data_IF_412481358334
#
_entry.id   IF_412481358334
#
_cell.length_a   1.000
_cell.length_b   1.000
_cell.length_c   1.000
_cell.angle_alpha   90.00
_cell.angle_beta   90.00
_cell.angle_gamma   90.00
#
_symmetry.space_group_name_H-M   'P 1'
#
loop_
_entity.id
_entity.type
_entity.pdbx_description
1 polymer ?
#
# COMPACT_ATOMS: atom_id res chain seq x y z
N UNK A 1 5.08 1.04 -1.30
CA UNK A 1 5.30 -0.08 -2.63
C UNK A 1 4.20 -0.39 -3.61
N UNK A 2 4.56 -0.37 -5.20
CA UNK A 2 3.40 -1.02 -5.85
C UNK A 2 4.07 -1.87 -6.61
N UNK A 3 3.33 -2.90 -7.39
CA UNK A 3 4.02 -3.16 -7.95
C UNK A 3 3.06 -3.67 -9.34
N UNK A 4 3.27 -3.39 -10.76
CA UNK A 4 2.55 -4.00 -12.17
C UNK A 4 3.47 -4.57 -13.21
N UNK A 5 2.87 -5.83 -14.09
CA UNK A 5 3.60 -6.19 -14.48
C UNK A 5 5.51 -6.04 -14.75
N UNK A 6 6.10 -6.48 -13.74
CA UNK A 6 7.23 -6.40 -13.70
C UNK A 6 7.58 -4.66 -13.43
N UNK A 7 6.82 -3.84 -13.08
CA UNK A 7 7.88 -2.43 -12.80
C UNK A 7 6.68 -2.22 -11.22
N UNK A 8 8.33 -1.45 -10.56
CA UNK A 8 7.90 -1.44 -9.80
C UNK A 8 8.46 0.00 -8.66
N UNK A 9 7.17 0.14 -8.24
CA UNK A 9 6.89 1.66 -7.64
C UNK A 9 7.20 1.61 -6.86
N UNK A 10 8.74 3.00 -5.70
CA UNK A 10 8.53 3.23 -4.88
C UNK A 10 8.57 4.64 -4.71
N UNK A 11 7.81 5.43 -3.50
CA UNK A 11 7.66 6.33 -3.09
C UNK A 11 8.76 6.99 -1.97
N UNK A 12 9.51 7.85 -3.24
CA UNK A 12 10.82 8.50 -2.38
C UNK A 12 10.51 10.00 -1.33
N UNK A 13 9.92 9.62 -0.25
CA UNK A 13 9.45 11.31 0.44
C UNK A 13 11.14 12.37 0.55
N UNK A 14 11.99 11.90 0.69
CA UNK A 14 13.37 12.31 0.90
C UNK A 14 13.35 13.22 -0.81
N UNK A 15 13.30 12.31 -1.54
CA UNK A 15 13.57 12.87 -3.41
C UNK A 15 12.23 13.36 -3.90
N UNK A 16 11.83 13.45 -3.05
CA UNK A 16 10.13 13.95 -3.41
C UNK A 16 9.52 13.81 -5.06
N UNK A 17 10.43 12.13 -5.33
CA UNK A 17 9.66 11.37 -6.28
C UNK A 17 9.34 9.87 -6.41
N UNK A 18 8.15 9.61 -7.72
CA UNK A 18 7.94 7.69 -7.43
C UNK A 18 9.56 7.11 -7.52
N UNK A 19 10.52 6.54 -7.78
CA UNK A 19 11.09 5.63 -8.12
C UNK A 19 10.66 4.56 -8.70
N UNK A 20 11.05 4.30 -10.11
CA UNK A 20 10.38 3.27 -11.11
C UNK A 20 11.61 2.61 -11.21
N UNK A 21 11.42 0.68 -11.01
CA UNK A 21 12.40 0.11 -11.64
C UNK A 21 11.94 -0.79 -12.82
N UNK A 22 11.95 -0.66 -13.94
CA UNK A 22 11.36 -0.99 -15.37
C UNK A 22 12.10 -2.30 -15.26
N UNK A 23 12.11 -3.42 -14.36
CA UNK A 23 12.78 -4.76 -14.50
C UNK A 23 12.67 -5.23 -16.23
N UNK A 24 11.28 -5.70 -16.70
CA UNK A 24 11.75 -6.38 -18.03
C UNK A 24 12.63 -5.48 -18.97
N UNK A 25 12.52 -4.49 -18.62
CA UNK A 25 13.12 -3.38 -19.94
C UNK A 25 14.20 -2.81 -19.39
N UNK A 26 14.95 -3.76 -18.10
CA UNK A 26 16.08 -3.22 -17.33
C UNK A 26 16.07 -1.88 -17.03
N UNK A 27 15.04 -1.01 -16.75
CA UNK A 27 15.33 0.69 -17.15
C UNK A 27 15.13 1.14 -15.42
N UNK A 28 15.90 2.19 -15.12
CA UNK A 28 15.36 2.55 -13.91
C UNK A 28 15.13 4.25 -13.95
N UNK A 29 13.81 4.51 -13.28
CA UNK A 29 13.03 6.04 -13.94
C UNK A 29 13.15 6.89 -12.84
N UNK A 30 12.25 7.92 -12.66
CA UNK A 30 11.18 8.23 -11.62
C UNK A 30 10.19 8.79 -12.27
N UNK A 31 9.25 9.26 -11.22
CA UNK A 31 8.14 10.22 -11.34
C UNK A 31 7.95 11.07 -10.27
N UNK A 32 7.13 12.52 -11.01
CA UNK A 32 6.96 13.88 -10.42
C UNK A 32 7.99 14.28 -11.07
N UNK A 33 7.39 15.63 -11.49
CA UNK A 33 7.88 17.12 -12.08
C UNK A 33 8.83 17.64 -10.69
N UNK A 34 9.50 18.10 -11.39
CA UNK A 34 10.74 19.29 -10.65
C UNK A 34 9.53 20.42 -10.08
N UNK A 35 8.81 20.67 -10.91
CA UNK A 35 8.14 22.18 -10.39
C UNK A 35 6.46 21.80 -11.57
N UNK A 36 5.44 22.52 -10.99
CA UNK A 36 4.26 22.42 -11.44
C UNK A 36 3.16 21.49 -10.90
N UNK A 37 1.85 21.13 -11.67
CA UNK A 37 1.06 20.49 -11.16
C UNK A 37 0.95 18.93 -10.92
N UNK A 38 2.48 18.32 -11.59
CA UNK A 38 2.72 17.09 -10.71
C UNK A 38 3.89 17.06 -9.95
N UNK A 39 4.21 18.35 -9.58
CA UNK A 39 5.25 17.58 -8.63
C UNK A 39 4.84 17.64 -7.07
N UNK A 40 6.12 16.56 -6.58
CA UNK A 40 5.41 15.53 -5.35
C UNK A 40 5.80 16.57 -4.44
N UNK A 41 5.50 16.60 -3.50
CA UNK A 41 5.92 17.52 -2.40
C UNK A 41 6.35 16.36 -0.85
N UNK A 42 5.20 15.61 -0.64
CA UNK A 42 5.91 14.54 0.30
C UNK A 42 5.38 13.12 -0.15
N UNK A 43 5.17 12.11 -0.87
CA UNK A 43 4.56 11.17 -1.40
C UNK A 43 4.61 10.44 -0.05
N UNK A 44 3.77 9.19 0.23
CA UNK A 44 3.77 8.74 0.92
C UNK A 44 2.91 6.75 0.59
N UNK A 45 1.91 7.03 0.37
CA UNK A 45 1.06 5.84 -0.20
C UNK A 45 1.13 5.69 -1.77
N UNK A 46 1.19 4.64 -2.48
CA UNK A 46 1.12 4.90 -3.96
C UNK A 46 0.08 3.51 -4.39
N UNK A 47 -0.27 3.38 -5.54
CA UNK A 47 -1.21 2.11 -5.98
C UNK A 47 -1.06 2.53 -7.52
N UNK A 48 -1.06 1.38 -8.52
CA UNK A 48 -1.28 0.91 -10.09
C UNK A 48 -2.67 0.97 -10.07
N UNK A 49 -3.29 1.25 -11.17
CA UNK A 49 -4.63 0.47 -11.95
C UNK A 49 -4.26 -0.51 -13.02
N UNK A 50 -5.05 -1.36 -13.23
CA UNK A 50 -4.75 -2.30 -14.58
C UNK A 50 -4.38 -1.78 -15.95
N UNK A 51 -4.59 -0.14 -15.99
CA UNK A 51 -4.12 0.20 -17.34
C UNK A 51 -2.22 0.94 -16.98
N UNK A 52 -2.21 0.50 -15.57
CA UNK A 52 -0.52 1.47 -15.18
C UNK A 52 -0.77 2.42 -14.92
N UNK A 53 -1.74 3.45 -14.57
CA UNK A 53 -1.88 4.41 -14.05
C UNK A 53 -1.23 4.78 -12.48
N UNK A 54 -0.21 5.69 -11.78
CA UNK A 54 -0.06 5.44 -11.31
C UNK A 54 -0.70 6.70 -10.07
N UNK A 55 -1.36 6.25 -8.71
CA UNK A 55 -1.82 6.72 -8.16
C UNK A 55 -1.14 7.52 -6.86
N UNK A 56 -0.65 8.50 -6.54
CA UNK A 56 0.25 9.09 -5.26
C UNK A 56 -0.54 9.53 -4.39
N UNK A 57 -0.71 9.39 -3.32
CA UNK A 57 -1.23 10.02 -1.78
C UNK A 57 0.16 11.05 -1.53
N UNK A 58 -0.16 12.36 -1.58
CA UNK A 58 0.99 13.59 -1.43
C UNK A 58 0.33 14.17 0.25
N UNK A 59 1.22 13.75 1.28
CA UNK A 59 0.55 14.50 2.66
C UNK A 59 1.22 16.08 2.41
N UNK A 60 2.41 16.13 1.56
CA UNK A 60 2.68 17.85 1.34
C UNK A 60 1.11 18.70 0.14
N UNK A 61 1.00 17.92 -0.59
CA UNK A 61 0.13 18.44 -1.68
C UNK A 61 -1.30 18.41 -1.16
N UNK A 62 -1.41 17.20 -0.07
CA UNK A 62 -2.93 17.30 0.75
C UNK A 62 -3.62 16.68 -0.89
N UNK A 63 -3.38 15.99 -1.23
CA UNK A 63 -4.09 15.19 -2.54
C UNK A 63 -3.49 13.95 -2.72
N UNK A 64 -4.73 13.35 -3.90
CA UNK A 64 -3.59 12.59 -4.98
C UNK A 64 -3.32 12.63 -5.94
N UNK A 65 -1.80 12.65 -6.67
CA UNK A 65 -1.63 12.95 -7.86
C UNK A 65 -1.71 11.50 -8.76
N UNK A 66 -2.05 12.24 -9.65
CA UNK A 66 -2.67 10.61 -10.67
C UNK A 66 -1.83 10.89 -12.09
N UNK A 67 -0.65 9.80 -12.64
CA UNK A 67 0.24 9.95 -13.42
C UNK A 67 -0.21 8.62 -14.54
N UNK A 68 -0.37 9.19 -15.87
CA UNK A 68 -0.33 7.59 -17.02
C UNK A 68 0.84 6.90 -16.64
N UNK A 69 0.75 5.78 -17.64
CA UNK A 69 1.98 4.46 -17.50
C UNK A 69 3.37 5.18 -17.72
N UNK A 70 3.46 6.14 -18.66
CA UNK A 70 4.39 6.76 -18.86
C UNK A 70 5.11 7.88 -17.77
N UNK A 71 4.45 7.84 -16.42
CA UNK A 71 4.53 8.88 -15.76
C UNK A 71 4.26 10.49 -16.17
N UNK A 72 3.47 10.64 -17.51
CA UNK A 72 3.07 11.78 -16.93
C UNK A 72 1.98 12.33 -16.12
N UNK A 73 2.11 13.78 -15.81
CA UNK A 73 0.77 13.98 -14.96
C UNK A 73 -0.75 14.24 -15.44
N UNK A 74 -1.17 13.60 -15.15
CA UNK A 74 -2.69 13.67 -15.81
C UNK A 74 -3.68 14.89 -14.55
N UNK A 75 -3.80 14.35 -13.37
CA UNK A 75 -4.65 15.56 -12.72
C UNK A 75 -4.12 15.16 -11.30
N UNK A 76 -4.89 16.23 -9.88
CA UNK A 76 -5.28 15.56 -8.59
C UNK A 76 -6.37 15.03 -8.83
N UNK A 77 -6.52 14.48 -7.51
CA UNK A 77 -7.50 14.17 -6.39
C UNK A 77 -7.34 14.82 -5.24
N UNK A 78 -8.52 15.39 -4.52
CA UNK A 78 -8.86 16.20 -3.57
C UNK A 78 -8.16 17.83 -3.31
N UNK A 79 -8.70 18.27 -1.92
CA UNK A 79 -7.40 19.29 -1.57
C UNK A 79 -7.66 18.83 -0.34
N UNK A 80 -6.96 20.33 0.33
CA UNK A 80 -6.99 20.59 2.03
C UNK A 80 -7.90 20.61 2.76
N UNK A 81 -9.40 20.85 1.76
CA UNK A 81 -10.73 20.90 2.08
C UNK A 81 -10.73 19.09 2.75
N UNK A 82 -10.59 18.30 1.75
CA UNK A 82 -10.73 16.84 1.93
C UNK A 82 -9.78 16.32 2.65
N UNK A 83 -8.42 16.57 2.76
CA UNK A 83 -7.71 15.55 3.44
C UNK A 83 -6.97 16.99 4.69
N UNK A 84 -6.92 16.16 5.82
CA UNK A 84 -6.22 16.92 6.52
C UNK A 84 -4.54 15.89 6.63
N UNK A 85 -4.57 15.09 6.85
CA UNK A 85 -3.26 14.10 6.83
C UNK A 85 -3.57 12.81 6.13
N UNK A 86 -3.48 12.76 4.42
CA UNK A 86 -3.58 11.76 4.13
C UNK A 86 -2.37 10.61 4.31
N UNK A 87 -2.54 9.32 4.53
CA UNK A 87 -1.56 8.33 4.79
C UNK A 87 -1.43 7.26 3.40
N UNK A 88 -2.23 7.01 2.78
CA UNK A 88 -2.38 5.74 1.49
C UNK A 88 -3.83 6.21 1.01
N UNK A 89 -3.27 5.34 -0.47
CA UNK A 89 -4.06 5.08 -1.22
C UNK A 89 -4.21 3.90 -1.74
N UNK A 90 -5.49 3.50 -2.44
CA UNK A 90 -5.77 2.30 -3.52
C UNK A 90 -6.93 2.73 -4.04
N UNK A 91 -6.58 2.16 -5.53
CA UNK A 91 -7.45 2.19 -6.63
C UNK A 91 -8.18 1.09 -7.31
N UNK A 92 -8.86 0.48 -7.36
CA UNK A 92 -9.64 -0.84 -8.20
C UNK A 92 -9.00 -0.48 -9.47
N UNK A 93 -8.82 -1.72 -9.78
CA UNK A 93 -8.16 -2.47 -10.92
C UNK A 93 -8.43 -1.57 -12.51
N UNK A 94 -9.95 -0.93 -12.65
CA UNK A 94 -10.89 -0.75 -13.34
C UNK A 94 -10.08 1.05 -13.51
N UNK A 95 -9.95 1.48 -12.60
CA UNK A 95 -9.43 2.85 -12.43
C UNK A 95 -10.65 3.65 -12.37
N UNK A 96 -11.84 3.55 -11.43
CA UNK A 96 -13.04 4.06 -11.20
C UNK A 96 -13.46 4.09 -10.12
N UNK A 97 -12.71 3.71 -8.75
CA UNK A 97 -13.01 4.20 -7.65
C UNK A 97 -11.54 4.05 -6.93
N UNK A 98 -11.35 5.62 -6.04
CA UNK A 98 -10.31 5.73 -5.32
C UNK A 98 -10.64 5.59 -3.84
N UNK A 99 -9.48 4.68 -3.00
CA UNK A 99 -10.05 4.75 -1.75
C UNK A 99 -8.79 5.99 -1.37
N UNK A 100 -9.37 6.40 -0.46
CA UNK A 100 -7.58 7.33 0.43
C UNK A 100 -8.00 7.17 1.97
N UNK A 101 -7.25 7.12 2.80
CA UNK A 101 -7.37 6.73 3.86
C UNK A 101 -6.66 8.53 4.80
N UNK A 102 -7.24 9.16 5.36
CA UNK A 102 -6.97 10.32 6.36
C UNK A 102 -7.33 10.03 7.53
N UNK A 103 -6.50 10.35 8.43
CA UNK A 103 -6.72 10.25 10.25
C UNK A 103 -6.78 11.73 10.35
N UNK A 104 -6.46 12.47 9.62
CA UNK A 104 -7.39 13.93 10.35
C UNK A 104 -6.05 14.71 11.16
N UNK A 105 -6.91 15.87 11.73
CA UNK A 105 -5.48 16.31 13.00
C UNK A 105 -5.71 15.50 13.89
N UNK A 106 -4.52 15.77 15.07
CA UNK A 106 -4.45 14.95 16.40
C UNK A 106 -5.73 14.77 17.27
N UNK A 107 -6.74 15.66 17.10
CA UNK A 107 -7.79 15.76 18.09
C UNK A 107 -8.88 15.67 17.08
N UNK A 108 -8.97 15.03 15.74
CA UNK A 108 -10.38 15.08 14.83
C UNK A 108 -11.05 13.32 15.12
N UNK A 109 -12.42 13.75 14.46
CA UNK A 109 -13.23 12.15 14.75
C UNK A 109 -13.01 12.05 12.88
N UNK A 110 -12.27 12.33 12.27
CA UNK A 110 -11.98 12.23 10.74
C UNK A 110 -10.88 10.66 10.47
N UNK A 111 -11.05 9.83 11.12
CA UNK A 111 -10.19 8.63 10.50
C UNK A 111 -11.31 7.51 9.84
N UNK A 112 -10.70 7.87 8.86
CA UNK A 112 -11.66 6.99 7.86
C UNK A 112 -10.86 6.95 6.16
N UNK A 113 -11.90 6.28 5.73
CA UNK A 113 -11.35 5.86 4.19
C UNK A 113 -12.22 6.91 3.49
N UNK A 114 -11.75 7.84 2.74
CA UNK A 114 -12.60 8.60 1.74
C UNK A 114 -12.84 7.96 0.29
N UNK A 115 -13.79 7.70 0.01
CA UNK A 115 -13.94 7.11 -1.63
C UNK A 115 -14.38 8.32 -2.42
N UNK A 116 -13.68 8.24 -4.08
CA UNK A 116 -13.49 9.51 -4.82
C UNK A 116 -13.89 8.53 -6.12
N UNK A 117 -14.65 8.81 -7.14
CA UNK A 117 -14.11 8.84 -8.74
C UNK A 117 -13.56 9.20 -8.89
N UNK A 118 -12.25 7.94 -9.69
CA UNK A 118 -11.09 8.40 -9.92
C UNK A 118 -11.30 9.14 -11.45
N UNK A 119 -11.81 9.04 -11.90
CA UNK A 119 -12.27 9.93 -13.04
C UNK A 119 -12.08 11.46 -13.13
N UNK A 120 -13.46 11.57 -12.29
CA UNK A 120 -13.94 12.77 -12.46
C UNK A 120 -13.54 13.73 -11.00
N UNK A 121 -13.10 13.36 -9.90
CA UNK A 121 -12.57 13.20 -8.73
C UNK A 121 -13.29 13.81 -7.82
N UNK A 122 -14.77 13.14 -8.21
CA UNK A 122 -16.00 13.77 -7.45
C UNK A 122 -15.62 12.96 -5.63
N UNK A 123 -16.22 13.67 -4.97
CA UNK A 123 -16.12 12.27 -3.52
C UNK A 123 -17.60 11.88 -3.45
N UNK A 124 -17.54 10.66 -3.38
CA UNK A 124 -18.63 9.58 -2.76
C UNK A 124 -19.16 9.47 -2.01
N UNK A 125 -18.58 8.95 -1.29
CA UNK A 125 -18.76 9.00 0.61
C UNK A 125 -17.51 9.05 1.09
N UNK A 126 -17.83 8.68 2.31
CA UNK A 126 -16.72 8.18 3.23
C UNK A 126 -17.10 6.72 4.61
N UNK A 127 -15.86 6.27 4.70
CA UNK A 127 -16.34 5.02 5.20
C UNK A 127 -15.65 5.07 6.53
N UNK A 128 -15.83 4.43 7.65
CA UNK A 128 -15.68 4.51 9.32
C UNK A 128 -15.91 6.35 9.82
N UNK A 129 -15.28 5.88 11.06
CA UNK A 129 -14.75 7.23 11.43
C UNK A 129 -13.69 6.80 12.87
N UNK A 130 -13.61 7.88 13.72
CA UNK A 130 -12.96 7.19 14.95
C UNK A 130 -13.65 6.74 15.91
N UNK A 131 -12.99 5.41 16.26
CA UNK A 131 -13.31 4.79 17.48
C UNK A 131 -12.69 3.41 17.30
N UNK A 132 -13.44 2.78 18.67
CA UNK A 132 -12.96 0.88 18.17
C UNK A 132 -13.95 -0.01 18.27
N UNK A 133 -15.32 0.03 17.83
CA UNK A 133 -16.56 -0.81 17.60
C UNK A 133 -15.96 -1.29 16.10
N UNK A 134 -17.00 -1.53 15.16
CA UNK A 134 -17.46 -2.56 14.10
C UNK A 134 -17.39 -1.19 13.02
N UNK A 135 -16.23 -1.42 12.54
CA UNK A 135 -16.57 -0.55 11.11
C UNK A 135 -15.75 1.20 11.61
N UNK A 136 -15.66 1.16 12.69
CA UNK A 136 -14.67 2.25 13.10
C UNK A 136 -13.43 1.93 12.91
N UNK A 137 -12.35 3.34 12.94
CA UNK A 137 -11.14 3.12 13.21
C UNK A 137 -10.08 3.99 14.26
N UNK A 138 -8.93 3.87 14.38
CA UNK A 138 -7.98 4.35 15.24
C UNK A 138 -6.53 4.86 14.75
N UNK A 139 -6.36 5.54 13.73
CA UNK A 139 -5.32 6.46 13.18
C UNK A 139 -5.13 5.01 11.96
N UNK A 140 -5.94 4.60 11.16
CA UNK A 140 -5.94 4.12 10.02
C UNK A 140 -4.65 4.03 8.69
N UNK A 141 -4.21 3.24 8.65
CA UNK A 141 -2.61 3.42 8.17
C UNK A 141 -2.36 3.26 6.51
N UNK A 142 -3.56 2.38 6.31
CA UNK A 142 -3.09 1.59 4.91
C UNK A 142 -5.05 1.25 4.36
N UNK A 143 -4.66 1.25 3.18
CA UNK A 143 -6.03 0.08 2.47
C UNK A 143 -5.64 -0.33 1.49
N UNK A 144 -6.24 -1.39 1.29
CA UNK A 144 -5.78 -2.22 0.09
C UNK A 144 -6.94 -2.76 -0.42
N UNK A 145 -7.69 -3.24 -1.68
CA UNK A 145 -8.50 -3.81 -2.23
C UNK A 145 -8.11 -5.11 -2.69
N UNK A 146 -8.68 -5.98 -2.76
CA UNK A 146 -9.17 -7.65 -2.94
C UNK A 146 -9.44 -7.49 -4.48
N UNK A 147 -9.39 -8.63 -5.34
CA UNK A 147 -10.32 -8.85 -6.43
C UNK A 147 -11.61 -9.05 -6.57
N UNK A 148 -11.98 -10.17 -5.28
CA UNK A 148 -12.83 -9.66 -5.11
C UNK A 148 -14.12 -8.00 -4.60
N UNK A 149 -13.68 -6.94 -4.53
CA UNK A 149 -13.59 -5.45 -4.24
C UNK A 149 -13.43 -5.47 -2.72
N UNK A 150 -13.27 -6.43 -2.31
CA UNK A 150 -13.51 -6.06 -0.44
C UNK A 150 -12.51 -4.88 -0.16
N UNK A 151 -12.59 -4.30 1.01
CA UNK A 151 -11.44 -3.18 1.33
C UNK A 151 -10.89 -4.01 2.23
N UNK A 152 -9.59 -3.87 2.65
CA UNK A 152 -8.85 -4.74 3.62
C UNK A 152 -8.29 -2.89 4.18
N UNK A 153 -8.64 -2.90 5.08
CA UNK A 153 -8.16 -1.76 6.56
C UNK A 153 -6.87 -1.83 7.72
N UNK A 154 -6.07 -1.43 7.90
CA UNK A 154 -4.96 -1.30 8.09
C UNK A 154 -5.36 -0.04 9.58
N UNK A 155 -5.94 -1.13 10.58
CA UNK A 155 -6.75 -0.05 12.06
C UNK A 155 -5.28 -0.19 13.02
N UNK A 156 -4.53 0.79 12.97
CA UNK A 156 -3.06 0.92 13.08
C UNK A 156 -3.18 0.56 14.84
N UNK A 157 -3.77 2.06 15.28
CA UNK A 157 -4.32 1.87 16.68
C UNK A 157 -5.03 1.27 17.41
N UNK A 158 -6.04 0.53 16.60
CA UNK A 158 -6.41 -0.97 17.57
C UNK A 158 -5.52 -2.09 16.89
N UNK A 159 -4.75 -2.16 16.46
CA UNK A 159 -4.13 -3.50 15.79
C UNK A 159 -5.01 -4.26 15.47
N UNK A 160 -5.48 -4.35 14.03
CA UNK A 160 -5.76 -5.03 13.67
C UNK A 160 -6.61 -4.28 12.23
N UNK A 161 -6.72 -5.56 11.17
CA UNK A 161 -7.29 -4.97 9.73
C UNK A 161 -8.70 -5.69 9.83
N UNK A 162 -9.78 -3.88 9.37
CA UNK A 162 -10.96 -4.24 8.90
C UNK A 162 -11.41 -4.33 7.48
N UNK A 163 -12.17 -5.41 7.64
CA UNK A 163 -12.81 -5.68 6.54
C UNK A 163 -13.90 -5.59 5.96
N UNK A 164 -14.11 -4.81 4.30
CA UNK A 164 -15.72 -4.06 4.07
C UNK A 164 -16.00 -4.52 3.11
N UNK A 165 -17.09 -4.88 2.31
CA UNK A 165 -17.92 -4.79 1.11
C UNK A 165 -17.22 -4.18 0.33
N UNK A 166 -17.54 -3.70 -1.13
CA UNK A 166 -17.54 -3.30 -2.22
C UNK A 166 -18.05 -1.57 -2.00
N UNK A 167 -19.44 -1.86 -0.65
CA UNK A 167 -20.08 -1.10 -0.50
C UNK A 167 -19.88 -0.03 0.48
N UNK A 168 -18.52 -0.65 1.77
CA UNK A 168 -18.19 0.18 2.58
C UNK A 168 -18.84 -0.58 3.83
N UNK A 169 -19.58 -1.34 3.70
CA UNK A 169 -20.46 -1.93 4.73
C UNK A 169 -19.05 -3.00 5.66
N UNK A 170 -19.20 -2.77 7.04
CA UNK A 170 -18.21 -3.78 7.66
C UNK A 170 -18.68 -4.87 7.56
N UNK A 171 -17.60 -5.81 7.08
CA UNK A 171 -18.10 -7.11 7.33
C UNK A 171 -17.37 -8.33 8.29
N UNK A 172 -15.98 -8.03 8.89
CA UNK A 172 -15.28 -8.50 10.00
C UNK A 172 -14.30 -7.68 9.98
N UNK A 173 -13.16 -8.35 11.17
CA UNK A 173 -11.91 -7.54 11.50
C UNK A 173 -11.39 -8.98 11.94
N UNK A 174 -9.73 -8.93 12.16
CA UNK A 174 -8.78 -9.64 12.57
C UNK A 174 -7.85 -9.35 12.91
N UNK A 175 -7.41 -9.85 13.57
CA UNK A 175 -5.95 -9.30 14.88
C UNK A 175 -6.32 -8.51 16.29
N UNK A 176 -5.05 -8.52 16.84
CA UNK A 176 -5.52 -8.28 17.75
C UNK A 176 -4.05 -7.55 19.05
N UNK A 177 -3.64 -6.38 19.58
CA UNK A 177 -2.64 -6.09 20.34
C UNK A 177 -2.09 -7.50 21.11
N UNK A 178 -0.66 -7.47 21.07
CA UNK A 178 0.17 -8.56 21.54
C UNK A 178 1.24 -9.05 20.56
N UNK A 179 2.21 -9.85 21.12
CA UNK A 179 3.49 -10.72 20.89
C UNK A 179 2.91 -11.43 20.24
N UNK A 180 2.22 -12.33 20.23
CA UNK A 180 2.14 -13.57 20.04
C UNK A 180 1.34 -13.68 18.11
N UNK A 181 2.12 -14.99 17.91
CA UNK A 181 1.88 -14.81 15.71
C UNK A 181 0.41 -14.77 15.79
N UNK A 182 -0.15 -14.05 14.72
CA UNK A 182 -1.59 -13.10 14.58
C UNK A 182 -2.20 -12.20 15.21
N UNK A 183 -1.46 -11.61 16.26
CA UNK A 183 -1.92 -10.59 16.77
C UNK A 183 -0.63 -9.12 16.53
N UNK A 184 -0.74 -8.13 16.39
CA UNK A 184 0.20 -6.99 16.05
C UNK A 184 0.67 -5.75 17.50
N UNK A 185 1.75 -5.53 16.70
CA UNK A 185 2.43 -4.82 17.85
C UNK A 185 1.77 -3.10 16.89
N UNK A 186 2.66 -3.22 15.70
CA UNK A 186 2.68 -1.15 15.17
C UNK A 186 2.48 -2.36 13.56
N UNK A 187 1.20 -2.70 13.02
CA UNK A 187 0.88 -2.94 11.88
C UNK A 187 0.73 -1.71 10.54
N UNK A 188 1.32 -1.52 9.59
CA UNK A 188 1.45 -0.54 8.78
C UNK A 188 1.10 -0.23 7.74
N UNK A 189 1.17 -1.65 6.60
CA UNK A 189 1.05 -1.82 5.44
C UNK A 189 0.11 -2.97 4.78
N UNK A 190 -0.79 -3.18 4.18
CA UNK A 190 -1.67 -4.32 4.01
C UNK A 190 -1.36 -4.48 2.23
N UNK A 191 -1.20 -5.97 1.65
CA UNK A 191 -1.11 -6.51 0.18
C UNK A 191 -2.19 -7.35 0.46
N UNK A 192 -2.77 -7.38 -0.80
CA UNK A 192 -3.86 -8.92 -1.46
C UNK A 192 -3.11 -9.41 -2.04
N UNK A 193 -3.21 -10.59 -2.35
CA UNK A 193 -2.88 -11.71 -3.55
C UNK A 193 -4.19 -12.03 -3.97
N UNK A 194 -4.05 -12.91 -5.75
CA UNK A 194 -5.17 -13.30 -6.16
C UNK A 194 -5.99 -14.48 -5.55
N UNK A 195 -5.26 -14.73 -4.57
CA UNK A 195 -6.45 -16.12 -3.83
C UNK A 195 -7.20 -15.25 -2.45
N UNK A 196 -6.89 -14.22 -2.46
CA UNK A 196 -7.31 -13.25 -0.98
C UNK A 196 -6.51 -13.20 0.25
N UNK A 197 -5.45 -13.91 0.13
CA UNK A 197 -4.65 -13.99 1.16
C UNK A 197 -4.22 -12.32 1.47
N UNK A 198 -3.49 -12.44 2.95
CA UNK A 198 -3.84 -11.02 3.54
C UNK A 198 -2.13 -10.78 3.67
N UNK A 199 -1.34 -10.14 3.67
CA UNK A 199 0.17 -9.79 3.88
C UNK A 199 -0.23 -8.37 4.83
N UNK A 200 0.30 -8.17 5.74
CA UNK A 200 0.52 -7.78 6.61
C UNK A 200 1.88 -6.94 7.22
N UNK A 201 2.91 -6.11 7.21
CA UNK A 201 3.83 -5.33 7.54
C UNK A 201 3.16 -5.02 9.30
N UNK A 202 4.17 -5.83 10.31
CA UNK A 202 4.76 -5.26 11.33
C UNK A 202 5.57 -4.62 11.77
N UNK A 203 5.86 -3.41 12.11
CA UNK A 203 7.08 -2.46 11.97
C UNK A 203 7.41 -2.93 13.44
N UNK A 204 7.44 -3.30 14.41
CA UNK A 204 7.70 -3.31 15.88
C UNK A 204 8.73 -4.50 15.81
N UNK A 205 8.04 -5.97 15.20
CA UNK A 205 7.94 -7.07 14.84
C UNK A 205 9.45 -7.48 13.87
N UNK A 206 9.49 -6.22 13.02
CA UNK A 206 10.39 -6.34 11.89
C UNK A 206 10.30 -7.29 10.87
N UNK A 207 8.66 -7.84 11.02
CA UNK A 207 8.27 -8.26 9.74
C UNK A 207 7.00 -8.42 9.43
N UNK A 208 6.32 -9.37 8.67
CA UNK A 208 4.96 -9.38 7.88
C UNK A 208 4.15 -11.03 8.27
N UNK A 209 3.75 -10.39 8.28
CA UNK A 209 2.35 -12.12 8.38
C UNK A 209 1.66 -11.94 7.47
N UNK A 210 1.28 -13.03 7.22
CA UNK A 210 0.16 -13.62 5.61
C UNK A 210 -0.86 -14.75 6.17
N UNK A 211 -2.06 -13.97 6.40
CA UNK A 211 -3.37 -14.57 6.44
C UNK A 211 -4.11 -14.80 5.41
N UNK A 212 -5.05 -16.32 5.55
CA UNK A 212 -5.91 -16.68 5.20
C UNK A 212 -7.29 -15.31 4.26
N UNK A 213 -7.94 -15.81 3.64
CA UNK A 213 -9.11 -14.45 3.39
C UNK A 213 -9.99 -14.68 4.64
N UNK A 214 -10.34 -15.97 5.31
CA UNK A 214 -10.90 -15.70 6.50
C UNK A 214 -9.91 -15.12 7.86
N UNK A 215 -8.94 -14.46 6.97
CA UNK A 215 -8.46 -14.13 9.04
C UNK A 215 -7.28 -15.28 10.21
N UNK A 216 -7.10 -16.40 9.39
CA UNK A 216 -6.51 -17.12 9.80
C UNK A 216 -4.91 -16.96 9.79
N UNK A 217 -3.73 -16.99 10.76
CA UNK A 217 -2.63 -17.08 10.35
C UNK A 217 -2.10 -18.22 9.23
N UNK A 218 -1.22 -17.98 8.31
CA UNK A 218 -0.66 -18.88 7.42
C UNK A 218 0.68 -18.75 7.71
N UNK A 219 1.52 -17.63 8.16
CA UNK A 219 2.62 -18.16 7.92
C UNK A 219 3.55 -16.21 8.36
N UNK A 220 4.16 -16.23 8.93
CA UNK A 220 4.81 -15.05 9.42
C UNK A 220 6.19 -15.37 8.60
N UNK A 221 7.22 -13.98 8.06
CA UNK A 221 8.39 -13.74 7.81
C UNK A 221 9.28 -12.43 7.87
N UNK A 222 10.51 -12.62 8.69
CA UNK A 222 11.49 -11.99 9.00
C UNK A 222 11.68 -11.77 10.37
N UNK A 223 12.06 -10.65 11.25
CA UNK A 223 12.36 -10.77 12.01
C UNK A 223 13.07 -9.48 12.50
N UNK A 224 13.12 -8.59 13.36
CA UNK A 224 13.84 -7.35 13.72
C UNK A 224 15.16 -7.41 13.82
N UNK A 225 15.93 -6.93 13.49
CA UNK A 225 17.27 -7.03 13.34
C UNK A 225 18.00 -5.90 13.17
N UNK A 226 18.98 -5.40 13.61
CA UNK A 226 20.35 -4.19 13.76
C UNK A 226 21.27 -4.41 12.43
N UNK A 227 21.18 -5.96 12.38
CA UNK A 227 22.32 -6.21 10.70
C UNK A 227 21.54 -6.59 9.65
N UNK A 228 22.07 -5.54 8.87
CA UNK A 228 20.98 -6.45 7.25
C UNK A 228 21.78 -7.72 6.82
N UNK A 229 20.33 -8.08 6.00
CA UNK A 229 20.64 -9.59 5.56
C UNK A 229 19.21 -10.37 4.96
N UNK A 230 19.28 -11.01 4.41
CA UNK A 230 17.85 -11.61 4.16
C UNK A 230 16.40 -12.19 5.07
N UNK A 231 15.36 -11.42 4.71
CA UNK A 231 14.87 -11.43 5.91
C UNK A 231 15.04 -10.99 7.20
N UNK A 232 15.80 -10.20 7.86
CA UNK A 232 16.20 -8.99 8.67
C UNK A 232 15.78 -7.91 7.99
N UNK A 233 14.78 -7.12 9.13
CA UNK A 233 13.99 -6.00 9.29
C UNK A 233 14.64 -5.02 10.09
N UNK A 234 14.51 -3.92 10.03
CA UNK A 234 14.68 -2.82 11.23
C UNK A 234 13.74 -1.96 11.24
N UNK A 235 13.05 -1.07 10.06
CA UNK A 235 12.21 -0.53 10.04
C UNK A 235 11.17 -0.77 8.30
N UNK A 236 10.51 -1.74 8.34
CA UNK A 236 9.81 -2.05 7.28
C UNK A 236 8.68 -1.46 7.31
N UNK A 237 8.60 -1.04 5.75
CA UNK A 237 7.29 0.31 5.74
C UNK A 237 6.39 -0.19 4.61
N UNK A 238 6.38 -0.88 3.52
CA UNK A 238 6.35 -1.52 2.36
C UNK A 238 6.04 -2.59 2.07
N UNK A 239 4.98 -3.45 1.51
CA UNK A 239 4.60 -4.39 0.66
C UNK A 239 3.93 -4.12 -0.50
N UNK A 240 4.06 -5.25 -1.44
CA UNK A 240 3.15 -5.61 -2.01
C UNK A 240 3.18 -6.82 -2.80
N UNK A 241 2.66 -7.10 -3.33
CA UNK A 241 2.71 -9.06 -4.14
C UNK A 241 1.69 -8.61 -5.78
N UNK A 242 2.54 -9.04 -6.36
CA UNK A 242 2.55 -9.02 -7.80
C UNK A 242 1.42 -9.94 -8.11
N UNK A 243 1.08 -9.90 -9.75
CA UNK A 243 0.27 -10.68 -10.54
C UNK A 243 0.69 -12.10 -10.49
N UNK A 244 2.17 -12.63 -10.25
CA UNK A 244 2.83 -13.82 -10.22
C UNK A 244 3.21 -14.44 -8.81
N UNK A 245 2.34 -13.33 -7.82
CA UNK A 245 2.48 -14.11 -6.67
C UNK A 245 3.67 -13.62 -5.20
N UNK A 246 5.04 -12.83 -6.21
CA UNK A 246 6.19 -12.06 -5.79
C UNK A 246 5.87 -11.15 -4.45
N UNK A 247 5.89 -11.54 -2.97
CA UNK A 247 5.87 -10.27 -2.13
C UNK A 247 7.34 -9.36 -2.25
N UNK A 248 6.93 -8.17 -2.23
CA UNK A 248 8.09 -6.98 -2.67
C UNK A 248 7.68 -6.45 -1.09
N UNK A 249 9.02 -6.73 -0.13
CA UNK A 249 9.02 -5.99 0.97
C UNK A 249 10.16 -4.63 0.65
N UNK A 250 9.90 -3.19 1.31
CA UNK A 250 10.63 -2.01 1.49
C UNK A 250 10.85 -1.90 2.98
N UNK A 251 11.93 -1.80 3.24
CA UNK A 251 12.80 -1.22 4.66
C UNK A 251 13.50 0.16 4.03
N UNK A 252 12.79 0.76 5.09
CA UNK A 252 13.61 2.84 5.36
C UNK A 252 14.90 2.45 6.07
N UNK A 253 14.88 1.70 7.32
CA UNK A 253 15.99 2.31 7.73
C UNK A 253 17.51 1.62 7.03
N UNK A 254 17.54 -0.27 6.20
CA UNK A 254 18.40 -0.16 5.75
C UNK A 254 18.57 0.05 3.93
N UNK A 255 17.42 0.86 3.42
CA UNK A 255 17.18 1.55 2.00
C UNK A 255 17.15 0.42 1.16
N UNK A 256 16.51 -0.59 1.46
CA UNK A 256 16.53 -1.96 0.88
C UNK A 256 15.42 -2.35 0.31
N UNK A 257 14.64 -2.91 -0.97
CA UNK A 257 13.58 -3.90 -1.60
C UNK A 257 13.88 -4.97 -1.44
N UNK A 258 13.63 -5.97 -0.71
CA UNK A 258 13.75 -7.49 -0.63
C UNK A 258 12.47 -7.97 -1.69
N UNK A 259 12.75 -8.97 -2.51
CA UNK A 259 11.74 -10.07 -3.21
C UNK A 259 11.48 -11.09 -3.26
N UNK A 260 10.57 -11.90 -2.68
CA UNK A 260 10.42 -13.24 -2.17
C UNK A 260 9.54 -13.63 -3.43
N UNK A 261 9.87 -15.04 -4.04
CA UNK A 261 9.41 -15.86 -5.10
C UNK A 261 8.69 -17.01 -4.52
N UNK A 262 7.31 -17.42 -4.77
CA UNK A 262 6.94 -18.41 -5.02
C UNK A 262 7.80 -19.60 -4.82
N UNK A 263 7.33 -20.61 -4.11
CA UNK A 263 8.35 -21.86 -4.47
C UNK A 263 7.90 -22.86 -5.73
N UNK A 264 6.84 -22.52 -6.04
CA UNK A 264 6.21 -23.21 -7.00
C UNK A 264 6.21 -22.25 -8.51
N UNK A 265 6.62 -20.84 -8.43
CA UNK A 265 6.73 -20.29 -9.66
C UNK A 265 8.56 -20.68 -9.95
N UNK A 266 8.77 -20.85 -11.50
CA UNK A 266 10.23 -21.05 -11.76
C UNK A 266 11.11 -19.69 -11.76
N UNK A 267 12.15 -19.82 -11.41
CA UNK A 267 13.57 -18.69 -11.50
C UNK A 267 13.37 -17.75 -12.13
N UNK A 268 12.81 -18.43 -13.76
CA UNK A 268 12.72 -17.37 -15.00
C UNK A 268 11.36 -17.29 -15.59
N UNK A 269 10.26 -17.61 -14.73
CA UNK A 269 8.95 -17.05 -14.29
C UNK A 269 8.60 -16.25 -14.37
N UNK A 270 7.14 -15.82 -14.89
CA UNK A 270 6.50 -14.43 -14.76
C UNK A 270 7.39 -12.85 -15.02
N UNK A 271 7.02 -12.16 -15.03
CA UNK A 271 7.32 -10.95 -15.43
C UNK A 271 8.92 -10.50 -14.87
N UNK A 272 9.25 -10.88 -14.15
CA UNK A 272 10.62 -10.51 -13.24
C UNK A 272 11.65 -11.84 -13.89
N UNK A 273 10.96 -12.77 -14.62
CA UNK A 273 11.98 -14.08 -14.66
C UNK A 273 13.14 -13.57 -16.12
N UNK A 274 13.11 -12.21 -16.62
CA UNK A 274 13.84 -12.21 -17.91
C UNK A 274 15.11 -11.55 -17.94
N UNK A 275 15.31 -10.90 -16.35
CA UNK A 275 16.27 -10.38 -15.87
C UNK A 275 17.53 -11.26 -16.07
N UNK A 276 18.25 -10.67 -17.42
CA UNK A 276 19.78 -11.17 -17.81
C UNK A 276 20.54 -11.12 -16.67
N UNK A 277 20.68 -11.83 -15.64
CA UNK A 277 22.03 -11.70 -14.91
C UNK A 277 23.04 -10.89 -15.15
N UNK A 278 23.76 -10.06 -14.36
CA UNK A 278 25.08 -9.51 -14.33
C UNK A 278 26.17 -10.36 -15.38
N UNK A 279 26.25 -10.01 -16.45
CA UNK A 279 27.51 -10.99 -17.47
C UNK A 279 28.60 -10.32 -16.80
#
# INVERSE_FOLDING_TARGET
>A
VSVFRGRIFVSDTVSRYVRVFDVPRGKYSHIGDDEGPGQLIKPVGLDVDGAGRLYVADIGAKAVLIYDAEGVFLRRVGSADWFQRLTSVCVDAAGERLYAVDIGGVASDQHQVRVFDAKSGAHLRDIGRRGNGEGEFNLPRDVAIGKDGRLYVVDGGNFRVVIFDRDGNYLRSFGSIGKHYGQFARPKEVAIDRDGNVYVIDTAFGNFQIFDPDGALLLFVGGRNERDGPARYMLPSGIAVDEDGRIYVVDQWFRKLEVYRPAALAADGGFLGHIAGPR
#
